data_IF_967774983591
#
_entry.id   IF_967774983591
#
_cell.length_a   1.000
_cell.length_b   1.000
_cell.length_c   1.000
_cell.angle_alpha   90.00
_cell.angle_beta   90.00
_cell.angle_gamma   90.00
#
_symmetry.space_group_name_H-M   'P 1'
#
loop_
_entity.id
_entity.type
_entity.pdbx_description
1 polymer ?
#
# COMPACT_ATOMS: atom_id res chain seq x y z
N UNK A 1 53.78 29.85 -37.84
CA UNK A 1 52.92 30.04 -36.81
C UNK A 1 54.03 29.79 -35.62
N UNK A 2 53.90 30.94 -35.18
CA UNK A 2 54.74 30.89 -33.69
C UNK A 2 54.35 29.96 -32.37
N UNK A 3 54.64 29.10 -31.84
CA UNK A 3 54.06 28.18 -30.92
C UNK A 3 53.35 28.88 -29.90
N UNK A 4 54.09 30.07 -29.30
CA UNK A 4 53.03 31.20 -28.35
C UNK A 4 51.38 31.52 -28.61
N UNK A 5 51.23 31.75 -30.32
CA UNK A 5 50.14 31.85 -30.54
C UNK A 5 48.90 31.08 -30.31
N UNK A 6 49.77 29.28 -30.92
CA UNK A 6 49.02 28.31 -31.03
C UNK A 6 48.46 27.79 -29.32
N UNK A 7 49.72 28.27 -28.14
CA UNK A 7 49.64 27.77 -27.23
C UNK A 7 48.24 29.14 -26.50
N UNK A 8 47.91 30.19 -26.52
CA UNK A 8 47.55 31.63 -26.84
C UNK A 8 45.88 30.68 -27.17
N UNK A 9 45.76 30.47 -28.07
CA UNK A 9 44.41 30.17 -29.21
C UNK A 9 44.11 28.77 -28.05
N UNK A 10 44.66 27.71 -27.84
CA UNK A 10 44.54 27.11 -26.93
C UNK A 10 43.63 26.87 -25.60
N UNK A 11 44.36 27.67 -25.31
CA UNK A 11 44.07 28.45 -23.62
C UNK A 11 42.97 29.35 -23.85
N UNK A 12 42.60 29.97 -24.44
CA UNK A 12 41.54 30.52 -24.10
C UNK A 12 40.21 29.92 -25.00
N UNK A 13 40.16 28.72 -25.39
CA UNK A 13 39.34 27.62 -25.83
C UNK A 13 39.50 26.64 -24.71
N UNK A 14 40.55 26.82 -23.95
CA UNK A 14 39.73 25.68 -22.55
C UNK A 14 39.27 26.79 -22.11
N UNK A 15 39.47 27.80 -21.73
CA UNK A 15 38.91 28.88 -21.05
C UNK A 15 37.48 28.93 -21.15
N UNK A 16 37.17 29.26 -22.36
CA UNK A 16 35.84 29.48 -23.02
C UNK A 16 35.17 28.11 -22.90
N UNK A 17 35.42 27.15 -23.28
CA UNK A 17 34.97 25.72 -22.87
C UNK A 17 34.53 25.26 -21.17
N UNK A 18 35.85 25.82 -20.54
CA UNK A 18 35.50 25.58 -19.13
C UNK A 18 34.56 26.58 -17.89
N UNK A 19 34.50 27.89 -18.79
CA UNK A 19 33.14 28.50 -18.21
C UNK A 19 31.83 28.04 -18.95
N UNK A 20 31.98 27.71 -20.35
CA UNK A 20 30.59 27.30 -20.74
C UNK A 20 30.11 25.91 -19.90
N UNK A 21 30.74 24.89 -19.64
CA UNK A 21 30.60 23.77 -19.05
C UNK A 21 30.44 24.52 -17.23
N UNK A 22 30.58 25.40 -16.60
CA UNK A 22 30.48 25.36 -15.80
C UNK A 22 29.07 26.00 -14.96
N UNK A 23 28.60 26.89 -16.96
CA UNK A 23 27.01 27.40 -16.82
C UNK A 23 26.17 26.37 -16.96
N UNK A 24 26.57 25.42 -18.05
CA UNK A 24 25.28 24.30 -18.42
C UNK A 24 25.58 23.65 -17.25
N UNK A 25 26.62 23.16 -15.91
CA UNK A 25 26.45 22.73 -14.88
C UNK A 25 25.46 23.04 -13.92
N UNK A 26 25.41 24.41 -13.75
CA UNK A 26 24.43 25.38 -13.17
C UNK A 26 22.85 25.05 -13.77
N UNK A 27 22.81 24.73 -14.93
CA UNK A 27 21.65 24.74 -15.54
C UNK A 27 21.09 23.43 -15.11
N UNK A 28 21.96 22.21 -15.17
CA UNK A 28 21.47 21.12 -15.36
C UNK A 28 21.31 21.09 -13.23
N UNK A 29 21.75 21.17 -12.66
CA UNK A 29 21.70 21.21 -11.31
C UNK A 29 20.39 22.37 -10.59
N UNK A 30 19.99 23.36 -11.32
CA UNK A 30 18.53 23.87 -11.36
C UNK A 30 17.82 23.28 -11.83
N UNK A 31 17.88 22.58 -12.69
CA UNK A 31 16.68 21.75 -13.81
C UNK A 31 16.60 20.22 -12.54
N UNK A 32 17.31 19.98 -11.72
CA UNK A 32 17.12 18.98 -11.36
C UNK A 32 16.31 19.41 -9.69
N UNK A 33 16.98 20.25 -9.22
CA UNK A 33 16.12 20.73 -8.00
C UNK A 33 14.92 20.99 -8.30
N UNK A 34 14.23 21.47 -9.58
CA UNK A 34 13.27 21.94 -9.77
C UNK A 34 12.25 20.25 -10.12
N UNK A 35 13.09 19.43 -10.91
CA UNK A 35 12.46 18.20 -10.89
C UNK A 35 12.18 17.97 -9.62
N UNK A 36 12.88 17.74 -8.72
CA UNK A 36 12.98 16.60 -7.77
C UNK A 36 11.74 17.80 -6.50
N UNK A 37 11.82 18.56 -6.89
CA UNK A 37 10.79 19.36 -5.69
C UNK A 37 9.34 19.04 -6.27
N UNK A 38 8.65 19.33 -8.00
CA UNK A 38 8.19 18.66 -8.77
C UNK A 38 7.84 17.64 -8.33
N UNK A 39 8.69 16.54 -8.57
CA UNK A 39 8.27 15.09 -8.16
C UNK A 39 7.98 14.71 -6.73
N UNK A 40 8.57 15.33 -5.64
CA UNK A 40 8.12 15.29 -4.68
C UNK A 40 6.86 15.46 -3.93
N UNK A 41 6.51 16.68 -4.17
CA UNK A 41 4.92 16.97 -4.53
C UNK A 41 4.16 15.86 -5.13
N UNK A 42 3.82 15.93 -6.62
CA UNK A 42 2.94 15.15 -6.79
C UNK A 42 2.73 13.45 -6.11
N UNK A 43 4.11 13.01 -6.07
CA UNK A 43 3.95 11.90 -5.58
C UNK A 43 3.69 11.93 -4.02
N UNK A 44 3.81 12.55 -3.53
CA UNK A 44 3.25 13.03 -1.81
C UNK A 44 1.47 13.53 -2.12
N UNK A 45 1.37 14.21 -2.84
CA UNK A 45 -0.11 14.59 -2.99
C UNK A 45 -1.16 12.83 -3.40
N UNK A 46 -0.68 12.45 -4.15
CA UNK A 46 -1.04 10.79 -4.44
C UNK A 46 -0.80 10.24 -3.57
N UNK A 47 0.00 9.95 -2.41
CA UNK A 47 0.08 9.50 -1.32
C UNK A 47 -0.73 9.21 -0.52
N UNK A 48 -1.30 10.77 -0.40
CA UNK A 48 -2.17 11.18 0.57
C UNK A 48 -3.98 10.51 -0.14
N UNK A 49 -3.84 10.58 -1.37
CA UNK A 49 -5.27 10.30 -1.99
C UNK A 49 -4.97 8.81 -1.85
N UNK A 50 -3.96 8.14 -1.38
CA UNK A 50 -4.25 6.52 -1.87
C UNK A 50 -4.61 5.87 0.55
N UNK A 51 -3.58 7.06 1.20
CA UNK A 51 -4.15 6.86 2.25
C UNK A 51 -5.51 7.05 2.65
N UNK A 52 -6.05 8.07 2.36
CA UNK A 52 -7.51 8.55 2.63
C UNK A 52 -8.13 6.99 2.03
N UNK A 53 -7.97 6.80 0.55
CA UNK A 53 -8.92 5.60 -0.14
C UNK A 53 -8.87 3.86 1.01
N UNK A 54 -7.61 4.22 1.20
CA UNK A 54 -7.36 3.05 2.18
C UNK A 54 -7.84 3.22 3.70
N UNK A 55 -8.25 4.01 4.38
CA UNK A 55 -8.63 4.31 5.07
C UNK A 55 -10.15 4.10 5.28
N UNK A 56 -11.30 4.48 4.21
CA UNK A 56 -12.83 3.91 3.99
C UNK A 56 -12.53 2.97 3.21
N UNK A 57 -11.55 2.23 2.80
CA UNK A 57 -11.49 0.69 2.92
C UNK A 57 -11.70 0.03 4.43
N UNK A 58 -10.48 0.66 5.06
CA UNK A 58 -10.84 0.06 6.28
C UNK A 58 -12.23 -0.04 7.30
N UNK A 59 -12.55 1.45 7.54
CA UNK A 59 -13.71 1.62 8.17
C UNK A 59 -14.47 0.82 7.76
N UNK A 60 -15.05 0.48 6.40
CA UNK A 60 -15.58 -0.51 5.89
C UNK A 60 -15.68 -2.00 6.08
N UNK A 61 -14.25 -2.59 6.01
CA UNK A 61 -14.08 -3.76 7.19
C UNK A 61 -14.10 -3.90 8.81
N UNK A 62 -14.01 -2.56 9.32
CA UNK A 62 -13.94 -2.55 10.51
C UNK A 62 -15.87 -2.93 10.69
N UNK A 63 -16.55 -1.89 10.05
CA UNK A 63 -18.14 -1.83 10.36
C UNK A 63 -18.42 -3.29 10.17
N UNK A 64 -17.89 -4.21 8.93
CA UNK A 64 -18.54 -5.34 8.33
C UNK A 64 -18.17 -6.56 9.92
N UNK A 65 -16.68 -6.42 10.16
CA UNK A 65 -16.29 -7.63 11.38
C UNK A 65 -16.81 -7.38 12.15
N UNK A 66 -18.05 -5.72 12.78
CA UNK A 66 -18.20 -5.27 14.23
C UNK A 66 -19.53 -5.53 14.25
N UNK A 67 -20.15 -5.81 12.94
CA UNK A 67 -21.68 -5.95 12.86
C UNK A 67 -22.51 -6.93 13.33
N UNK A 68 -23.77 -7.56 14.26
CA UNK A 68 -24.61 -8.20 14.37
C UNK A 68 -24.53 -9.46 13.44
N UNK A 69 -24.19 -10.30 14.15
CA UNK A 69 -24.37 -11.32 13.10
C UNK A 69 -26.19 -12.07 13.00
N UNK A 70 -26.86 -11.38 13.10
CA UNK A 70 -28.21 -11.73 13.10
C UNK A 70 -28.54 -10.46 11.93
N UNK A 71 -28.01 -9.28 11.42
CA UNK A 71 -28.51 -8.95 10.34
C UNK A 71 -29.10 -9.20 9.53
N UNK A 72 -30.02 -8.83 8.85
CA UNK A 72 -30.43 -8.72 7.28
C UNK A 72 -29.34 -9.23 6.35
N UNK A 73 -30.02 -10.59 5.38
CA UNK A 73 -28.80 -10.75 4.75
C UNK A 73 -28.54 -9.61 2.96
N UNK A 74 -29.42 -8.41 3.04
CA UNK A 74 -29.63 -7.51 2.23
C UNK A 74 -28.48 -6.51 2.70
N UNK A 75 -28.21 -6.50 3.85
CA UNK A 75 -27.29 -5.18 5.28
C UNK A 75 -26.43 -6.07 5.14
N UNK A 76 -25.90 -6.98 5.38
CA UNK A 76 -24.67 -7.93 4.74
C UNK A 76 -24.01 -7.93 3.87
N UNK A 77 -24.91 -8.01 2.57
CA UNK A 77 -24.44 -8.03 0.92
C UNK A 77 -24.38 -6.31 0.64
N UNK A 78 -24.58 -5.66 1.10
CA UNK A 78 -24.16 -4.09 1.06
C UNK A 78 -23.54 -3.79 1.78
N UNK A 79 -23.31 -4.08 2.56
CA UNK A 79 -21.88 -3.85 3.65
C UNK A 79 -21.16 -4.36 2.82
N UNK A 80 -20.16 -5.34 2.23
CA UNK A 80 -19.92 -6.31 1.04
C UNK A 80 -19.53 -5.06 0.17
N UNK A 81 -20.38 -5.11 -0.82
CA UNK A 81 -20.07 -4.25 -1.66
C UNK A 81 -19.86 -2.91 -1.73
N UNK A 82 -20.41 -2.30 -0.33
CA UNK A 82 -19.50 -0.96 0.22
C UNK A 82 -17.91 -1.28 0.06
N UNK A 83 -17.49 -3.03 0.76
CA UNK A 83 -16.00 -2.84 0.59
C UNK A 83 -15.58 -2.53 -0.31
N UNK A 84 -16.13 -3.87 -1.26
CA UNK A 84 -15.59 -4.11 -2.66
C UNK A 84 -15.35 -2.51 -3.53
N UNK A 85 -16.36 -1.85 -3.44
CA UNK A 85 -16.57 -0.25 -3.43
C UNK A 85 -14.91 0.14 -3.12
N UNK A 86 -15.02 0.44 -2.37
CA UNK A 86 -14.10 1.05 -1.84
C UNK A 86 -12.62 0.48 -1.87
N UNK A 87 -12.61 -0.62 -1.69
CA UNK A 87 -11.33 -1.58 -2.32
C UNK A 87 -10.60 -1.35 -4.10
N UNK A 88 -11.72 -0.83 -5.03
CA UNK A 88 -11.81 -0.97 -6.32
C UNK A 88 -11.46 0.67 -6.11
N UNK A 89 -11.87 1.51 -5.54
CA UNK A 89 -11.41 3.19 -5.11
C UNK A 89 -9.73 3.12 -4.54
N UNK A 90 -9.10 2.46 -4.02
CA UNK A 90 -8.19 1.75 -3.97
C UNK A 90 -7.64 1.69 -4.89
N UNK A 91 -8.15 0.45 -5.81
CA UNK A 91 -7.17 0.11 -6.44
C UNK A 91 -6.56 1.40 -7.96
N UNK A 92 -7.34 1.85 -7.85
CA UNK A 92 -7.56 2.62 -9.06
C UNK A 92 -6.24 4.03 -8.55
N UNK A 93 -6.17 4.27 -7.23
CA UNK A 93 -5.35 5.62 -6.37
C UNK A 93 -4.27 4.97 -6.47
N UNK A 94 -4.19 3.77 -5.80
CA UNK A 94 -2.89 2.82 -6.36
C UNK A 94 -2.34 2.35 -7.57
N UNK A 95 -3.09 2.39 -8.41
CA UNK A 95 -2.43 2.62 -10.15
C UNK A 95 -1.88 3.71 -10.43
N UNK A 96 -2.81 4.81 -10.24
CA UNK A 96 -2.54 6.10 -10.18
C UNK A 96 -0.88 6.77 -9.87
N UNK A 97 -0.76 6.38 -8.88
CA UNK A 97 0.21 6.45 -7.73
C UNK A 97 1.73 5.93 -8.83
N UNK A 98 1.04 3.92 -8.55
CA UNK A 98 2.42 3.55 -9.11
C UNK A 98 2.89 3.89 -10.91
N UNK A 99 1.79 4.93 -11.27
CA UNK A 99 2.07 5.21 -12.90
C UNK A 99 3.13 6.43 -12.56
N UNK A 100 3.25 7.40 -12.14
CA UNK A 100 3.66 8.46 -11.21
C UNK A 100 5.42 7.51 -10.97
N UNK A 101 5.07 7.19 -10.24
CA UNK A 101 6.66 6.53 -9.67
C UNK A 101 7.29 6.05 -10.59
N UNK A 102 6.71 4.82 -11.44
CA UNK A 102 7.64 4.72 -12.57
C UNK A 102 7.97 5.77 -13.41
N UNK A 103 7.45 6.53 -13.85
CA UNK A 103 7.52 7.67 -14.70
C UNK A 103 8.52 8.63 -13.92
N UNK A 104 8.96 8.94 -12.62
CA UNK A 104 9.82 9.51 -12.17
C UNK A 104 10.97 8.49 -12.15
N UNK A 105 11.47 7.13 -11.83
CA UNK A 105 12.00 6.28 -11.97
C UNK A 105 12.52 6.25 -13.22
N UNK A 106 12.30 6.29 -14.37
CA UNK A 106 12.58 6.29 -15.48
C UNK A 106 13.54 8.17 -15.71
N UNK A 107 13.12 8.92 -15.23
CA UNK A 107 13.44 10.42 -15.16
C UNK A 107 14.61 10.80 -14.05
N UNK A 108 15.13 9.77 -12.91
CA UNK A 108 16.32 9.68 -12.10
C UNK A 108 17.03 8.68 -13.32
N UNK A 109 16.32 7.60 -13.82
CA UNK A 109 17.84 7.53 -14.60
C UNK A 109 18.46 7.94 -15.42
N UNK A 110 17.71 9.55 -16.07
CA UNK A 110 18.15 10.15 -17.30
C UNK A 110 19.04 10.67 -16.39
N UNK A 111 18.75 11.69 -15.03
CA UNK A 111 19.78 12.04 -14.56
C UNK A 111 20.80 11.49 -13.87
N UNK A 112 20.70 10.31 -13.85
CA UNK A 112 22.29 9.34 -13.40
C UNK A 112 22.89 9.26 -14.51
N UNK A 113 22.47 8.88 -15.51
CA UNK A 113 23.36 8.46 -16.86
C UNK A 113 24.00 10.06 -17.47
N UNK A 114 23.57 11.48 -17.26
CA UNK A 114 24.24 12.57 -17.12
C UNK A 114 24.76 13.03 -16.21
N UNK A 115 24.71 12.46 -14.58
CA UNK A 115 25.52 12.88 -13.61
C UNK A 115 26.55 12.36 -13.73
N UNK A 116 27.34 11.73 -14.48
CA UNK A 116 28.45 11.32 -14.65
C UNK A 116 29.27 12.62 -15.32
N UNK A 117 28.60 13.13 -16.46
CA UNK A 117 29.32 14.58 -16.50
C UNK A 117 29.24 15.61 -16.26
N UNK A 118 28.23 15.70 -15.46
CA UNK A 118 27.53 17.15 -15.47
C UNK A 118 27.18 17.55 -13.76
N UNK A 119 27.47 16.32 -12.75
CA UNK A 119 27.22 16.29 -11.01
C UNK A 119 28.81 16.01 -10.72
N UNK A 120 29.86 16.88 -10.96
CA UNK A 120 31.03 16.53 -9.91
C UNK A 120 30.69 16.51 -8.48
N UNK A 121 29.97 17.48 -7.94
CA UNK A 121 29.52 17.34 -6.25
C UNK A 121 29.04 16.09 -6.06
N UNK A 122 29.53 16.09 -4.86
CA UNK A 122 29.12 14.09 -4.49
C UNK A 122 28.12 14.29 -3.41
N UNK A 123 27.49 15.30 -3.14
CA UNK A 123 25.94 15.36 -2.38
C UNK A 123 25.09 14.54 -3.78
N UNK A 124 25.15 15.72 -5.21
CA UNK A 124 24.40 15.47 -6.09
C UNK A 124 24.42 13.87 -6.32
N UNK A 125 25.48 13.39 -6.67
CA UNK A 125 25.84 11.55 -6.84
C UNK A 125 25.11 11.00 -6.10
N UNK A 126 25.09 11.06 -4.43
CA UNK A 126 24.76 10.58 -3.43
C UNK A 126 23.22 10.86 -3.16
N UNK A 127 22.59 11.72 -3.94
CA UNK A 127 21.12 12.36 -4.20
C UNK A 127 20.06 11.16 -4.97
N UNK A 128 21.38 10.85 -5.72
CA UNK A 128 20.53 10.41 -7.28
C UNK A 128 20.62 9.16 -6.98
N UNK A 129 21.92 8.72 -6.01
CA UNK A 129 21.86 7.10 -5.78
C UNK A 129 20.77 6.78 -5.10
N UNK A 130 20.54 7.41 -3.77
CA UNK A 130 19.52 7.06 -3.01
C UNK A 130 17.99 7.18 -3.89
N UNK A 131 17.88 7.94 -4.15
CA UNK A 131 16.93 7.88 -5.12
C UNK A 131 16.72 6.85 -6.02
N UNK A 132 17.57 6.20 -6.79
CA UNK A 132 17.40 5.30 -7.34
C UNK A 132 17.30 3.89 -6.86
N UNK A 133 17.54 3.77 -5.36
CA UNK A 133 17.49 2.64 -4.18
C UNK A 133 16.35 2.99 -3.97
N UNK A 134 15.68 4.01 -3.64
CA UNK A 134 14.20 4.56 -2.86
C UNK A 134 13.27 3.67 -4.22
N UNK A 135 13.47 4.36 -4.96
CA UNK A 135 12.15 3.99 -6.40
C UNK A 135 12.42 2.45 -6.43
N UNK A 136 13.63 1.68 -6.36
CA UNK A 136 13.86 -0.18 -6.57
C UNK A 136 12.73 -0.28 -5.00
N UNK A 137 12.95 -0.21 -3.91
CA UNK A 137 12.30 -0.13 -2.69
C UNK A 137 10.43 0.15 -2.85
N UNK A 138 10.42 1.30 -3.72
CA UNK A 138 9.36 1.33 -3.74
C UNK A 138 8.75 0.84 -4.36
N UNK A 139 9.02 0.14 -5.19
CA UNK A 139 8.50 -1.13 -6.72
C UNK A 139 8.12 -2.00 -5.75
N UNK A 140 9.23 -2.56 -5.27
CA UNK A 140 8.49 -4.09 -3.96
C UNK A 140 7.20 -3.77 -3.40
N UNK A 141 7.29 -2.77 -2.53
CA UNK A 141 6.02 -2.49 -2.06
C UNK A 141 5.03 -2.30 -2.54
N UNK A 142 5.10 -1.29 -3.85
CA UNK A 142 4.13 -1.46 -4.30
C UNK A 142 2.95 -2.56 -5.35
N UNK A 143 4.50 -3.52 -5.77
CA UNK A 143 4.11 -5.34 -6.10
C UNK A 143 3.12 -5.77 -5.45
N UNK A 144 3.74 -5.54 -3.53
CA UNK A 144 2.77 -6.54 -2.83
C UNK A 144 1.85 -6.06 -2.32
N UNK A 145 1.56 -4.69 -2.11
CA UNK A 145 0.30 -3.46 -1.95
C UNK A 145 -0.89 -4.17 -3.17
N UNK A 146 -0.55 -4.28 -4.41
CA UNK A 146 -1.22 -4.56 -5.49
C UNK A 146 -1.72 -5.93 -5.28
N UNK A 147 -1.14 -7.00 -4.95
CA UNK A 147 -1.04 -8.14 -4.57
C UNK A 147 -2.26 -8.11 -3.28
N UNK A 148 -2.03 -7.52 -2.45
CA UNK A 148 -2.96 -7.55 -1.21
C UNK A 148 -4.17 -7.41 -1.64
N UNK A 149 -4.90 -5.91 -2.21
CA UNK A 149 -5.81 -5.32 -2.96
C UNK A 149 -6.40 -6.11 -3.39
N UNK A 150 -5.93 -6.90 -4.74
CA UNK A 150 -6.73 -8.22 -5.23
C UNK A 150 -7.10 -9.39 -4.37
N UNK A 151 -6.03 -9.53 -3.41
CA UNK A 151 -6.26 -10.55 -2.39
C UNK A 151 -7.92 -9.93 -1.48
N UNK A 152 -7.89 -8.89 -1.00
CA UNK A 152 -9.06 -8.22 -0.70
C UNK A 152 -10.17 -8.71 -1.19
N UNK A 153 -10.36 -7.83 -2.70
CA UNK A 153 -11.51 -8.14 -3.85
C UNK A 153 -11.58 -9.50 -3.92
N UNK A 154 -10.87 -10.25 -4.22
CA UNK A 154 -11.35 -12.03 -4.17
C UNK A 154 -12.13 -12.66 -2.56
N UNK A 155 -11.22 -11.89 -1.86
CA UNK A 155 -11.88 -12.51 0.24
C UNK A 155 -13.39 -11.77 0.41
N UNK A 156 -13.77 -11.04 -0.06
CA UNK A 156 -14.82 -10.41 -0.05
C UNK A 156 -16.37 -10.66 -1.07
N UNK A 157 -15.65 -11.12 -2.75
CA UNK A 157 -16.36 -11.71 -3.65
C UNK A 157 -17.15 -12.96 -2.72
N UNK A 158 -15.43 -13.85 -2.31
CA UNK A 158 -16.36 -15.43 -1.76
C UNK A 158 -17.21 -14.79 -0.58
N UNK A 159 -16.73 -13.74 0.40
CA UNK A 159 -17.55 -14.19 1.45
C UNK A 159 -19.21 -13.31 0.76
N UNK A 160 -19.34 -12.64 0.18
CA UNK A 160 -20.38 -12.55 -0.58
C UNK A 160 -21.22 -13.79 -1.16
N UNK A 161 -20.98 -14.80 -1.95
CA UNK A 161 -21.24 -15.84 -1.93
C UNK A 161 -21.44 -16.84 -0.76
N UNK A 162 -20.46 -16.65 0.27
CA UNK A 162 -20.71 -17.49 1.37
C UNK A 162 -22.03 -17.13 2.04
N UNK A 163 -22.06 -15.51 2.35
CA UNK A 163 -23.51 -15.09 2.78
C UNK A 163 -24.67 -15.66 2.18
N UNK A 164 -24.83 -15.79 1.02
CA UNK A 164 -25.70 -16.38 0.06
C UNK A 164 -26.06 -17.92 0.09
N UNK A 165 -24.90 -18.69 0.48
CA UNK A 165 -25.14 -19.94 0.63
C UNK A 165 -25.41 -20.05 2.28
N UNK A 166 -25.51 -19.55 3.30
CA UNK A 166 -25.76 -19.73 4.34
C UNK A 166 -27.47 -19.05 4.93
N UNK A 167 -27.76 -18.25 4.19
CA UNK A 167 -29.15 -17.96 3.96
C UNK A 167 -29.82 -18.86 3.53
N UNK A 168 -29.36 -19.13 2.75
CA UNK A 168 -29.68 -20.50 1.38
C UNK A 168 -29.86 -21.63 2.49
N UNK A 169 -29.11 -21.83 3.17
CA UNK A 169 -28.67 -22.89 4.58
C UNK A 169 -30.09 -22.96 5.38
N UNK A 170 -30.13 -21.45 6.15
CA UNK A 170 -31.11 -21.24 7.05
C UNK A 170 -32.37 -21.42 6.55
N UNK A 171 -32.73 -20.72 5.25
CA UNK A 171 -33.59 -20.94 4.63
C UNK A 171 -34.50 -22.44 4.68
N UNK A 172 -33.82 -23.09 3.77
CA UNK A 172 -34.34 -24.53 3.67
C UNK A 172 -33.29 -25.46 3.57
N UNK A 173 -32.25 -25.49 5.05
CA UNK A 173 -31.44 -26.40 5.13
C UNK A 173 -31.99 -27.98 6.49
N UNK A 174 -33.58 -27.39 6.49
CA UNK A 174 -33.79 -28.51 7.21
C UNK A 174 -35.13 -28.69 6.72
N UNK A 175 -35.59 -28.75 5.06
CA UNK A 175 -36.12 -28.55 4.29
C UNK A 175 -36.63 -29.93 3.45
N UNK A 176 -37.75 -30.54 3.28
CA UNK A 176 -37.84 -32.09 2.27
C UNK A 176 -36.28 -31.40 1.37
N UNK A 177 -35.90 -32.57 0.56
CA UNK A 177 -34.89 -32.72 -0.08
C UNK A 177 -35.38 -32.02 -1.88
N UNK A 178 -36.85 -32.33 -1.55
CA UNK A 178 -37.38 -31.75 -2.62
C UNK A 178 -37.44 -30.20 -2.92
N UNK A 179 -37.87 -29.55 -1.52
CA UNK A 179 -37.54 -28.24 -1.65
C UNK A 179 -36.36 -27.58 -1.78
N UNK A 180 -35.60 -28.23 -1.24
CA UNK A 180 -34.12 -27.92 -1.38
C UNK A 180 -33.43 -28.03 -2.93
N UNK A 181 -33.95 -28.73 -3.47
CA UNK A 181 -33.65 -29.44 -5.19
C UNK A 181 -34.61 -28.01 -5.93
N UNK A 182 -35.92 -27.95 -5.63
CA UNK A 182 -36.30 -26.83 -5.97
C UNK A 182 -35.54 -25.34 -6.15
N UNK A 183 -34.90 -24.75 -4.87
CA UNK A 183 -34.39 -23.74 -4.67
C UNK A 183 -32.62 -23.53 -5.09
N UNK A 184 -32.30 -24.74 -5.68
CA UNK A 184 -31.18 -24.65 -6.15
C UNK A 184 -30.98 -23.59 -7.18
N UNK A 185 -31.60 -23.06 -7.49
CA UNK A 185 -31.15 -22.28 -9.03
C UNK A 185 -30.82 -20.42 -7.93
N UNK A 186 -31.05 -20.88 -7.24
CA UNK A 186 -30.24 -19.67 -5.87
C UNK A 186 -29.09 -19.73 -5.71
N UNK A 187 -28.47 -20.77 -6.26
CA UNK A 187 -27.10 -21.04 -5.96
C UNK A 187 -26.20 -20.62 -6.98
N UNK A 188 -26.82 -20.11 -8.45
CA UNK A 188 -26.15 -20.38 -9.63
C UNK A 188 -24.72 -19.35 -9.79
N UNK A 189 -24.35 -18.35 -8.86
CA UNK A 189 -23.18 -17.68 -8.66
C UNK A 189 -22.21 -18.87 -7.81
N UNK A 190 -22.20 -19.69 -7.67
CA UNK A 190 -21.25 -20.82 -6.50
C UNK A 190 -21.09 -21.51 -7.59
N UNK A 191 -21.49 -21.67 -8.92
CA UNK A 191 -21.62 -22.65 -10.13
C UNK A 191 -19.63 -22.13 -10.15
N UNK A 192 -19.28 -21.30 -10.37
CA UNK A 192 -17.55 -20.75 -10.55
C UNK A 192 -16.92 -22.22 -9.79
N UNK A 193 -17.14 -22.77 -8.66
CA UNK A 193 -16.16 -23.08 -7.93
C UNK A 193 -16.30 -24.41 -7.70
N UNK A 194 -16.83 -24.96 -8.36
CA UNK A 194 -16.68 -26.44 -8.96
C UNK A 194 -16.34 -26.55 -10.22
N UNK A 195 -16.12 -25.44 -11.18
CA UNK A 195 -15.23 -25.54 -12.19
C UNK A 195 -13.80 -25.57 -11.94
N UNK A 196 -13.02 -26.67 -12.77
CA UNK A 196 -12.04 -27.09 -12.56
C UNK A 196 -10.63 -25.88 -12.76
N UNK A 197 -11.47 -25.49 -14.02
CA UNK A 197 -10.37 -23.93 -14.65
C UNK A 197 -10.92 -22.64 -13.75
N UNK A 198 -11.29 -22.52 -12.79
CA UNK A 198 -11.54 -21.23 -11.72
C UNK A 198 -10.44 -21.06 -10.83
N UNK A 199 -9.84 -19.86 -11.12
CA UNK A 199 -8.79 -18.88 -9.89
C UNK A 199 -9.15 -17.77 -9.77
N UNK A 200 -9.03 -17.45 -8.79
CA UNK A 200 -8.88 -16.19 -7.99
C UNK A 200 -8.14 -15.48 -8.97
N UNK A 201 -8.54 -14.19 -9.31
CA UNK A 201 -7.40 -12.83 -9.39
C UNK A 201 -6.42 -12.80 -8.86
N UNK A 202 -5.25 -12.85 -9.57
CA UNK A 202 -3.70 -13.03 -9.34
C UNK A 202 -3.19 -14.12 -8.41
N UNK A 203 -4.30 -15.43 -8.82
CA UNK A 203 -3.88 -16.07 -7.47
C UNK A 203 -2.69 -16.53 -7.28
N UNK A 204 -1.88 -16.83 -7.85
CA UNK A 204 -0.56 -17.24 -8.00
C UNK A 204 0.72 -16.18 -6.90
N UNK A 205 0.37 -14.96 -7.67
CA UNK A 205 1.26 -14.12 -6.61
C UNK A 205 0.81 -13.25 -5.34
N UNK A 206 -0.85 -14.37 -4.86
CA UNK A 206 -0.96 -14.21 -3.43
C UNK A 206 -0.74 -15.48 -3.12
N UNK A 207 -0.70 -16.67 -3.93
CA UNK A 207 -0.02 -17.90 -2.72
C UNK A 207 1.54 -17.58 -2.59
N UNK A 208 2.04 -17.03 -3.69
CA UNK A 208 3.51 -16.63 -3.39
C UNK A 208 3.78 -15.86 -2.52
N UNK A 209 3.19 -14.69 -1.63
CA UNK A 209 3.52 -13.62 -0.84
C UNK A 209 2.51 -13.38 0.09
N UNK A 210 1.45 -14.58 0.17
CA UNK A 210 0.65 -13.81 1.10
C UNK A 210 0.01 -15.64 1.48
N UNK A 211 0.74 -16.08 1.55
CA UNK A 211 0.78 -18.19 1.83
C UNK A 211 -0.66 -17.79 2.63
N UNK A 212 -0.98 -17.22 4.09
CA UNK A 212 -2.36 -17.31 5.33
C UNK A 212 -3.31 -17.08 4.44
N UNK A 213 -3.43 -16.46 3.39
CA UNK A 213 -4.57 -15.14 2.83
C UNK A 213 -4.94 -16.18 2.03
N UNK A 214 -3.76 -16.55 1.22
CA UNK A 214 -4.72 -17.61 0.63
C UNK A 214 -5.09 -18.92 0.58
N UNK A 215 -4.53 -19.27 1.70
CA UNK A 215 -4.92 -20.66 3.07
C UNK A 215 -6.46 -20.05 2.64
N UNK A 216 -6.51 -19.03 2.92
CA UNK A 216 -8.31 -18.52 3.86
C UNK A 216 -8.88 -18.67 2.57
N UNK A 217 -8.43 -17.66 1.05
CA UNK A 217 -9.69 -18.01 -0.12
C UNK A 217 -9.29 -19.94 -0.26
N UNK A 218 -8.65 -20.48 -0.11
CA UNK A 218 -8.81 -21.73 -0.63
C UNK A 218 -9.69 -22.59 0.10
N UNK A 219 -9.41 -22.16 1.66
CA UNK A 219 -11.27 -22.75 2.61
C UNK A 219 -12.28 -22.75 2.01
N UNK A 220 -12.37 -21.71 1.99
CA UNK A 220 -13.86 -20.90 1.74
C UNK A 220 -14.25 -21.66 0.21
N UNK A 221 -13.28 -21.68 -1.05
CA UNK A 221 -13.26 -22.11 -2.34
C UNK A 221 -13.96 -23.70 -1.85
N UNK A 222 -13.31 -24.05 -1.32
CA UNK A 222 -13.75 -25.68 -0.74
C UNK A 222 -14.88 -26.14 -0.11
N UNK A 223 -15.45 -25.19 0.81
CA UNK A 223 -16.57 -25.21 1.38
C UNK A 223 -17.65 -24.86 0.33
N UNK A 224 -17.42 -23.76 -0.34
CA UNK A 224 -18.83 -23.59 -1.41
C UNK A 224 -18.45 -24.49 -2.30
N UNK A 225 -17.60 -25.07 -3.04
CA UNK A 225 -17.87 -26.24 -4.04
C UNK A 225 -18.37 -27.33 -3.34
N UNK A 226 -17.91 -27.88 -1.99
CA UNK A 226 -18.89 -28.47 -1.66
C UNK A 226 -20.46 -28.60 -1.23
N UNK A 227 -20.32 -27.00 -1.46
CA UNK A 227 -22.24 -27.29 -0.85
C UNK A 227 -22.69 -27.26 -2.33
N UNK A 228 -22.19 -26.48 -3.12
CA UNK A 228 -23.02 -26.17 -4.30
C UNK A 228 -23.24 -27.28 -4.98
N UNK A 229 -22.18 -29.00 -4.69
CA UNK A 229 -21.81 -29.94 -5.61
C UNK A 229 -22.99 -30.69 -4.62
N UNK A 230 -23.53 -30.91 -3.40
CA UNK A 230 -23.94 -31.61 -2.45
C UNK A 230 -25.79 -30.96 -3.01
N UNK A 231 -25.52 -30.25 -3.34
CA UNK A 231 -27.03 -29.34 -3.53
C UNK A 231 -27.20 -29.41 -5.11
N UNK A 232 -26.68 -29.47 -5.98
CA UNK A 232 -26.73 -29.86 -7.31
C UNK A 232 -27.35 -31.67 -7.38
N UNK A 233 -26.68 -32.25 -6.20
CA UNK A 233 -26.86 -33.92 -6.54
C UNK A 233 -28.54 -34.00 -5.69
N UNK A 234 -28.30 -32.95 -4.79
CA UNK A 234 -30.18 -33.22 -3.89
C UNK A 234 -31.14 -32.66 -5.63
N UNK A 235 -30.87 -31.27 -5.81
CA UNK A 235 -31.78 -31.05 -7.25
C UNK A 235 -31.84 -31.96 -8.25
N UNK A 236 -31.07 -33.38 -8.65
CA UNK A 236 -30.67 -34.40 -9.75
C UNK A 236 -31.36 -35.64 -9.03
N UNK A 237 -31.86 -35.67 -7.99
CA UNK A 237 -32.58 -36.77 -7.20
C UNK A 237 -31.32 -38.04 -6.55
N UNK A 238 -30.26 -37.29 -6.96
CA UNK A 238 -28.77 -38.11 -6.43
C UNK A 238 -28.56 -38.39 -4.48
N UNK A 239 -29.96 -38.53 -4.12
CA UNK A 239 -29.66 -38.54 -2.23
C UNK A 239 -28.60 -39.20 -1.40
N UNK A 240 -28.47 -40.25 -1.81
CA UNK A 240 -27.19 -41.40 -1.32
C UNK A 240 -25.78 -40.44 -1.68
N UNK A 241 -25.11 -40.19 -3.08
CA UNK A 241 -23.99 -38.92 -3.47
C UNK A 241 -24.26 -38.17 -2.30
N UNK A 242 -25.37 -37.64 -2.03
CA UNK A 242 -25.60 -36.31 -1.22
C UNK A 242 -25.37 -36.52 0.03
N UNK A 243 -25.97 -37.10 0.72
CA UNK A 243 -25.66 -37.66 2.21
C UNK A 243 -24.48 -38.03 2.65
N UNK A 244 -23.72 -39.13 1.59
CA UNK A 244 -22.25 -39.02 2.17
C UNK A 244 -21.16 -37.69 2.31
N UNK A 245 -21.82 -36.62 0.80
CA UNK A 245 -20.83 -35.87 0.90
C UNK A 245 -21.45 -34.37 2.15
N UNK A 246 -22.52 -34.51 2.36
CA UNK A 246 -22.97 -33.60 3.39
C UNK A 246 -22.22 -33.83 4.91
N UNK A 247 -21.32 -34.92 5.53
CA UNK A 247 -20.64 -35.34 6.41
C UNK A 247 -19.24 -34.08 6.20
N UNK A 248 -18.91 -34.16 5.09
CA UNK A 248 -17.55 -33.06 4.66
C UNK A 248 -18.17 -31.80 5.05
N UNK A 249 -19.20 -31.19 4.88
CA UNK A 249 -19.53 -29.66 4.62
C UNK A 249 -19.42 -29.64 6.28
N UNK A 250 -19.76 -30.30 6.93
CA UNK A 250 -19.91 -30.32 8.54
C UNK A 250 -18.32 -29.44 8.99
N UNK A 251 -17.51 -30.56 8.72
CA UNK A 251 -16.22 -30.13 8.53
C UNK A 251 -15.83 -29.28 7.84
N UNK A 252 -15.86 -28.88 6.75
CA UNK A 252 -15.34 -28.03 6.30
C UNK A 252 -16.18 -26.42 7.08
N UNK A 253 -17.04 -26.38 7.32
CA UNK A 253 -17.48 -25.16 7.89
C UNK A 253 -17.18 -24.46 9.08
N UNK A 254 -16.46 -25.58 9.85
CA UNK A 254 -16.19 -25.73 11.32
C UNK A 254 -14.31 -24.92 11.11
N UNK A 255 -13.65 -24.66 10.16
CA UNK A 255 -12.59 -24.25 9.67
C UNK A 255 -12.46 -22.94 8.66
N UNK A 256 -13.80 -22.52 8.82
CA UNK A 256 -13.91 -21.15 7.56
C UNK A 256 -13.71 -19.92 8.53
N UNK A 257 -13.02 -20.36 10.34
CA UNK A 257 -13.24 -18.43 10.58
C UNK A 257 -11.53 -17.89 10.57
N UNK A 258 -12.14 -16.42 10.42
CA UNK A 258 -10.70 -15.77 9.84
C UNK A 258 -10.00 -15.40 10.83
N UNK A 259 -9.09 -15.39 11.15
CA UNK A 259 -8.52 -14.58 11.91
C UNK A 259 -7.83 -13.22 11.16
N UNK A 260 -8.64 -12.26 11.57
CA UNK A 260 -8.45 -10.93 11.00
C UNK A 260 -7.12 -10.34 11.66
N UNK A 261 -6.50 -10.06 12.90
CA UNK A 261 -5.33 -9.95 13.18
C UNK A 261 -3.97 -10.59 12.82
N UNK A 262 -3.93 -11.56 12.78
CA UNK A 262 -3.20 -12.36 12.07
C UNK A 262 -3.16 -12.11 9.80
N UNK A 263 -4.11 -11.95 9.39
CA UNK A 263 -4.68 -11.46 8.08
C UNK A 263 -3.30 -10.02 7.84
N UNK A 264 -4.06 -9.19 8.83
CA UNK A 264 -3.00 -7.89 9.16
C UNK A 264 -1.83 -8.10 8.99
N UNK A 265 -1.37 -8.75 10.41
CA UNK A 265 0.09 -8.79 10.41
C UNK A 265 0.94 -9.85 9.58
N UNK A 266 0.46 -10.54 9.47
CA UNK A 266 1.23 -11.71 8.42
C UNK A 266 1.75 -10.68 6.96
N UNK A 267 0.64 -10.36 6.40
CA UNK A 267 0.48 -9.31 5.73
C UNK A 267 1.83 -8.37 5.87
N UNK A 268 1.13 -7.26 6.70
CA UNK A 268 2.62 -5.84 6.63
C UNK A 268 4.07 -6.53 7.18
N UNK A 269 4.36 -7.88 7.84
CA UNK A 269 5.97 -8.32 7.91
C UNK A 269 6.79 -8.77 6.22
N UNK A 270 5.70 -8.42 5.27
CA UNK A 270 6.54 -9.15 4.08
C UNK A 270 6.98 -7.87 3.92
N UNK A 271 6.59 -6.14 3.78
CA UNK A 271 6.99 -5.53 3.35
C UNK A 271 8.09 -4.94 4.49
N UNK A 272 7.80 -4.76 5.64
CA UNK A 272 8.48 -4.35 6.67
C UNK A 272 9.91 -3.96 6.62
N UNK A 273 10.65 -4.63 6.04
CA UNK A 273 11.92 -4.74 5.84
C UNK A 273 12.52 -3.74 4.87
N UNK A 274 11.72 -3.56 3.43
CA UNK A 274 11.43 -3.09 2.83
C UNK A 274 11.20 -1.43 3.14
N UNK A 275 9.93 -1.43 3.74
CA UNK A 275 9.69 0.21 4.25
C UNK A 275 11.10 0.63 5.09
N UNK A 276 11.70 -0.42 6.22
CA UNK A 276 13.21 -0.02 6.61
C UNK A 276 14.11 0.83 5.82
N UNK A 277 14.57 -0.16 5.04
CA UNK A 277 15.33 0.55 3.85
C UNK A 277 14.75 1.89 3.04
N UNK A 278 13.62 1.80 2.77
CA UNK A 278 13.45 3.17 2.08
C UNK A 278 13.35 4.01 3.37
N UNK A 279 12.72 3.84 4.66
CA UNK A 279 13.01 4.99 5.16
C UNK A 279 14.61 5.68 5.54
N UNK A 280 15.36 4.55 5.53
CA UNK A 280 17.26 4.74 5.78
C UNK A 280 17.56 5.90 4.15
N UNK A 281 16.57 5.08 3.21
CA UNK A 281 17.20 6.32 1.64
C UNK A 281 16.78 7.13 1.76
N UNK A 282 14.87 8.05 2.43
CA UNK A 282 14.91 8.70 2.80
C UNK A 282 15.03 10.28 3.78
N UNK A 283 15.66 9.18 4.94
CA UNK A 283 16.81 9.74 5.78
C UNK A 283 18.16 10.24 5.08
N UNK A 284 18.68 9.10 4.14
CA UNK A 284 19.74 10.15 3.48
C UNK A 284 19.53 10.81 2.24
N UNK A 285 18.37 11.06 1.51
CA UNK A 285 18.09 11.99 0.55
C UNK A 285 18.15 13.26 1.28
N UNK A 286 17.39 13.36 2.58
CA UNK A 286 17.09 14.57 3.68
C UNK A 286 18.80 14.95 3.36
N UNK A 287 19.68 14.02 4.62
CA UNK A 287 20.90 15.11 4.39
C UNK A 287 21.75 15.20 3.49
N UNK A 288 21.79 14.46 2.29
CA UNK A 288 22.41 15.00 1.01
C UNK A 288 21.74 16.54 0.38
N UNK A 289 20.13 16.51 0.76
CA UNK A 289 19.28 18.02 -0.14
C UNK A 289 20.04 19.19 1.30
N UNK A 290 19.84 19.11 2.34
CA UNK A 290 20.59 19.79 3.19
C UNK A 290 22.37 19.90 3.42
N UNK A 291 23.16 19.31 2.79
CA UNK A 291 24.33 19.67 2.89
C UNK A 291 24.60 20.18 1.38
N UNK A 292 23.56 19.81 0.50
CA UNK A 292 23.91 21.01 -1.07
C UNK A 292 23.50 22.34 -0.70
N UNK A 293 23.28 22.57 0.51
CA UNK A 293 22.78 23.93 1.28
C UNK A 293 22.12 24.73 -0.30
N UNK A 294 21.29 24.22 -0.93
CA UNK A 294 20.27 24.91 -2.42
C UNK A 294 18.57 24.84 -1.62
N UNK A 295 18.19 25.79 -2.12
CA UNK A 295 17.12 26.19 -1.20
C UNK A 295 15.54 24.79 -2.08
N UNK A 296 15.31 23.94 -1.52
CA UNK A 296 14.71 22.75 -2.06
C UNK A 296 13.00 23.45 -1.50
N UNK A 297 12.17 23.76 -2.26
CA UNK A 297 11.15 24.01 -1.44
C UNK A 297 10.09 22.82 -0.99
N UNK A 298 10.46 21.40 -1.18
CA UNK A 298 9.69 20.16 -0.63
C UNK A 298 10.32 19.48 0.48
N UNK A 299 11.48 20.40 0.95
CA UNK A 299 12.12 19.75 2.04
C UNK A 299 11.32 19.25 3.70
N UNK A 300 10.03 20.56 3.59
CA UNK A 300 9.04 20.19 4.33
C UNK A 300 8.35 18.74 4.32
N UNK A 301 8.36 18.46 3.03
CA UNK A 301 7.48 17.51 2.74
C UNK A 301 8.17 15.67 2.65
N UNK A 302 9.49 16.19 2.35
CA UNK A 302 10.04 15.44 2.64
C UNK A 302 10.16 14.64 3.73
N UNK A 303 10.53 15.80 5.35
CA UNK A 303 10.22 15.40 6.86
C UNK A 303 9.06 14.48 6.56
N UNK A 304 7.84 15.36 6.15
CA UNK A 304 6.45 14.81 6.20
C UNK A 304 6.57 13.36 5.81
N UNK A 305 6.96 12.78 4.90
CA UNK A 305 7.29 11.40 4.27
C UNK A 305 7.84 10.01 5.02
N UNK A 306 9.10 11.06 5.67
CA UNK A 306 9.63 10.46 7.02
C UNK A 306 8.80 10.13 7.78
N UNK A 307 8.37 10.73 8.73
CA UNK A 307 7.69 10.50 9.84
C UNK A 307 6.19 10.05 9.47
N UNK A 308 5.69 10.00 8.54
CA UNK A 308 4.55 9.32 8.30
C UNK A 308 4.97 7.27 7.90
N UNK A 309 5.87 7.66 6.97
CA UNK A 309 6.98 5.80 7.16
C UNK A 309 6.78 5.34 8.00
N UNK A 310 7.02 6.59 9.13
CA UNK A 310 8.10 5.74 10.48
C UNK A 310 6.77 5.47 11.24
N UNK A 311 6.06 6.36 11.73
CA UNK A 311 4.77 6.37 12.04
C UNK A 311 3.74 4.95 11.81
N UNK A 312 3.75 4.61 10.12
CA UNK A 312 3.53 2.95 9.77
C UNK A 312 4.55 1.80 10.73
N UNK A 313 5.44 1.92 10.02
CA UNK A 313 6.45 1.27 10.68
C UNK A 313 6.37 0.95 12.31
N UNK A 314 6.31 1.49 13.29
CA UNK A 314 6.18 1.96 14.40
C UNK A 314 4.93 1.26 14.68
N UNK A 315 3.84 0.99 14.16
CA UNK A 315 3.19 -0.14 14.46
C UNK A 315 3.11 -1.66 14.24
N UNK A 316 4.11 -2.04 12.61
CA UNK A 316 4.07 -3.41 12.41
C UNK A 316 5.72 -3.55 13.24
N UNK A 317 6.67 -3.05 13.37
CA UNK A 317 7.14 -3.59 14.62
C UNK A 317 7.18 -3.73 16.24
N UNK A 318 6.14 -2.62 16.68
CA UNK A 318 6.13 -3.09 18.18
C UNK A 318 4.55 -3.58 18.15
N UNK A 319 3.90 -4.31 17.15
CA UNK A 319 2.72 -4.88 17.72
C UNK A 319 1.87 -4.04 18.29
N UNK A 320 2.16 -2.40 18.17
CA UNK A 320 1.48 -1.47 19.50
C UNK A 320 1.69 -0.26 18.47
N UNK A 321 0.41 0.28 19.12
CA UNK A 321 0.00 1.94 18.79
C UNK A 321 0.53 2.76 20.20
N UNK A 322 1.34 4.39 19.29
CA UNK A 322 1.69 5.07 20.06
C UNK A 322 0.73 5.47 20.49
N UNK A 323 1.18 5.79 22.22
CA UNK A 323 0.25 6.65 23.41
C UNK A 323 0.50 8.22 22.99
N UNK A 324 1.27 8.54 22.25
CA UNK A 324 1.81 9.99 22.11
C UNK A 324 0.10 10.91 22.04
N UNK A 325 0.18 11.83 23.03
CA UNK A 325 -0.89 12.85 23.33
C UNK A 325 -0.43 14.45 22.64
N UNK A 326 1.00 14.17 22.35
CA UNK A 326 1.37 15.63 21.55
C UNK A 326 2.11 15.17 20.31
N UNK A 327 3.00 16.07 19.21
CA UNK A 327 4.03 15.93 19.02
C UNK A 327 5.56 15.60 19.08
N UNK A 328 5.36 16.06 20.40
CA UNK A 328 6.79 15.81 21.22
C UNK A 328 6.75 14.68 21.92
N UNK A 329 5.74 13.85 22.06
CA UNK A 329 5.44 12.56 22.82
C UNK A 329 5.96 11.11 21.75
N UNK A 330 4.86 11.59 20.60
CA UNK A 330 5.10 11.27 19.06
C UNK A 330 6.45 10.77 18.64
N UNK A 331 7.42 11.92 18.39
CA UNK A 331 8.95 11.60 18.06
C UNK A 331 9.66 10.91 19.60
N UNK A 332 9.54 10.88 20.33
CA UNK A 332 9.77 10.44 21.32
C UNK A 332 9.75 8.96 20.88
N UNK A 333 8.19 8.73 20.91
CA UNK A 333 7.64 6.80 20.52
C UNK A 333 8.62 6.60 19.28
N UNK A 334 8.78 7.71 18.49
CA UNK A 334 9.19 7.12 16.87
C UNK A 334 10.22 6.80 17.42
N UNK A 335 11.05 7.69 17.87
CA UNK A 335 12.69 7.62 17.88
C UNK A 335 13.02 6.13 18.60
N UNK A 336 12.21 5.12 19.51
CA UNK A 336 12.83 3.80 19.79
C UNK A 336 12.86 3.10 18.46
N UNK A 337 11.86 3.31 17.51
CA UNK A 337 12.19 2.29 16.23
C UNK A 337 13.44 2.74 15.20
N UNK A 338 14.20 1.40 14.67
CA UNK A 338 14.43 1.63 13.69
C UNK A 338 14.12 1.72 12.39
N UNK A 339 15.07 3.04 11.22
CA UNK A 339 16.26 3.54 11.61
C UNK A 339 15.84 4.69 12.26
N UNK A 340 16.70 4.83 13.20
CA UNK A 340 16.86 6.17 13.84
C UNK A 340 16.77 7.61 13.44
N UNK A 341 16.33 8.91 13.78
CA UNK A 341 15.54 9.66 13.55
C UNK A 341 16.29 11.02 14.18
N UNK A 342 17.19 11.08 15.45
CA UNK A 342 17.83 11.64 16.39
C UNK A 342 18.11 13.10 16.05
N UNK A 343 18.91 13.14 14.89
CA UNK A 343 19.25 14.83 14.55
C UNK A 343 18.16 15.17 13.59
N UNK A 344 17.31 14.62 12.48
CA UNK A 344 15.84 15.22 12.30
C UNK A 344 15.07 15.34 13.23
N UNK A 345 14.92 14.93 14.24
CA UNK A 345 13.92 14.91 15.44
C UNK A 345 14.20 16.44 16.01
N UNK A 346 15.05 16.85 15.99
CA UNK A 346 15.72 18.59 16.64
C UNK A 346 15.30 19.58 15.93
N UNK A 347 14.85 19.42 14.30
CA UNK A 347 14.33 19.78 13.44
C UNK A 347 12.94 20.07 13.10
N UNK A 348 12.41 19.21 13.67
CA UNK A 348 10.65 19.26 13.96
C UNK A 348 10.31 20.03 14.83
N UNK A 349 8.96 20.69 14.72
CA UNK A 349 7.89 21.01 15.53
C UNK A 349 6.92 21.27 15.19
N UNK A 350 5.58 21.86 15.77
CA UNK A 350 4.73 21.50 15.75
C UNK A 350 4.25 22.20 14.80
N UNK A 351 4.83 23.34 13.92
CA UNK A 351 4.88 23.74 12.58
C UNK A 351 5.03 23.22 11.40
N UNK A 352 5.46 21.92 11.23
CA UNK A 352 5.64 21.18 10.70
C UNK A 352 5.05 19.90 10.66
N UNK A 353 4.66 19.23 11.97
CA UNK A 353 3.70 18.03 12.30
C UNK A 353 3.27 18.78 13.47
N UNK A 354 1.41 18.01 13.01
CA UNK A 354 0.96 18.11 14.22
C UNK A 354 0.14 16.77 14.62
N UNK A 355 0.47 16.14 15.62
CA UNK A 355 -0.23 15.27 16.14
C UNK A 355 -1.55 15.60 16.84
N UNK A 356 -2.08 14.54 16.39
CA UNK A 356 -3.51 14.34 17.27
C UNK A 356 -4.18 13.37 17.39
N UNK A 357 -4.37 12.81 19.04
CA UNK A 357 -5.01 11.52 19.28
C UNK A 357 -7.01 12.14 19.00
N UNK A 358 -7.45 11.56 18.13
CA UNK A 358 -8.88 11.93 17.81
C UNK A 358 -9.62 10.95 18.53
N UNK A 359 -10.94 11.39 19.21
CA UNK A 359 -11.77 10.26 19.99
C UNK A 359 -12.50 9.24 19.32
N UNK A 360 -12.31 9.00 18.45
CA UNK A 360 -12.76 7.94 17.59
C UNK A 360 -11.84 6.54 17.04
N UNK A 361 -10.70 6.71 17.84
CA UNK A 361 -9.50 5.65 17.84
C UNK A 361 -8.59 5.72 16.39
N UNK A 362 -8.13 7.52 15.68
CA UNK A 362 -8.23 7.76 15.03
C UNK A 362 -7.07 8.50 15.21
N UNK A 363 -5.57 7.93 14.58
CA UNK A 363 -4.17 8.89 15.06
C UNK A 363 -4.63 10.46 13.55
N UNK A 364 -4.43 11.43 13.64
CA UNK A 364 -4.08 12.18 12.84
C UNK A 364 -2.63 12.81 12.85
N UNK A 365 -1.89 12.72 11.75
CA UNK A 365 -1.18 12.95 11.54
C UNK A 365 -1.10 14.64 10.23
N UNK A 366 -1.09 15.81 10.75
CA UNK A 366 -1.02 16.60 9.80
C UNK A 366 0.31 17.38 9.78
N UNK A 367 0.85 17.28 8.39
CA UNK A 367 2.06 17.87 7.89
C UNK A 367 1.93 19.37 7.08
N UNK A 368 2.60 20.37 7.83
CA UNK A 368 2.44 21.36 6.97
C UNK A 368 4.07 21.89 6.19
N UNK A 369 3.63 22.21 5.01
CA UNK A 369 4.55 22.64 4.33
C UNK A 369 4.77 24.18 4.75
N UNK A 370 5.59 24.83 5.29
CA UNK A 370 6.13 26.34 5.44
C UNK A 370 6.38 27.16 4.82
N UNK A 371 6.37 26.76 3.46
CA UNK A 371 6.95 27.44 2.47
C UNK A 371 5.68 28.14 1.73
N UNK A 372 4.88 26.56 1.69
CA UNK A 372 3.58 26.91 0.55
C UNK A 372 2.34 27.42 1.21
N UNK A 373 2.23 27.30 2.44
CA UNK A 373 1.56 27.19 3.57
C UNK A 373 0.56 26.04 2.99
N UNK A 374 0.42 24.93 2.50
CA UNK A 374 -0.07 23.66 2.59
C UNK A 374 -0.06 22.66 3.56
N UNK A 375 -1.20 22.29 3.58
CA UNK A 375 -1.36 21.32 4.90
C UNK A 375 -2.28 19.83 4.02
N UNK A 376 -1.19 18.81 4.93
CA UNK A 376 -1.63 17.40 4.49
C UNK A 376 -2.20 16.38 5.69
N UNK A 377 -3.08 15.91 5.96
CA UNK A 377 -3.71 15.80 6.92
C UNK A 377 -3.82 13.95 6.44
N UNK A 378 -2.92 13.48 7.21
CA UNK A 378 -3.05 11.45 7.15
C UNK A 378 -3.86 10.85 8.78
N UNK A 379 -4.51 10.12 7.75
CA UNK A 379 -5.31 9.41 8.80
C UNK A 379 -5.19 8.40 9.06
N UNK A 380 -5.17 7.84 10.69
CA UNK A 380 -4.06 6.50 11.02
C UNK A 380 -5.20 5.21 11.74
N UNK A 381 -5.88 4.99 11.22
CA UNK A 381 -6.94 4.10 11.98
C UNK A 381 -6.54 2.89 12.73
N UNK A 382 -6.86 2.56 14.02
CA UNK A 382 -6.39 1.28 14.82
C UNK A 382 -6.58 0.17 14.92
N UNK A 383 -6.10 -0.57 14.74
CA UNK A 383 -6.09 -2.21 15.16
C UNK A 383 -6.70 -2.36 15.95
#
# INVERSE_FOLDING_TARGET
>A
MNIRTFLIGFLVVLFIGGVGYKVFERQQEGSFVNWYDQTLKEEFDLSVEVNKAQKEGYSSVQNYTTADANRPLSDTLDSIDEIISATKLLQNQQTEYNRVVEENQKDVEKFVRRAKFFFSNKEYQELLQTLTDSYGERKYIRDVNSIRIDFILNLFEVLRDFEIAQDHYRKYGSSSFETIGDTYGELSSLEKYAQNDFSFKNQEAIKEKLSFEFDVLTRYREYLKSYYVVLRDLARGNYDTASYKRGKLATDSYNLAIDWDRLWRDSDAVVSNKTKSLLSSYLTQWEAVNDLGKDFSSLDLLLCRIYSTKLDLYSIVTDKESHATSSGDLLLDLSSVAPKTTDLDKLVDASIIEYAYATDSATLFTCHNRKTNESYTFSYSMN
#
